data_IF_780636509309
#
_entry.id   IF_780636509309
#
_cell.length_a   1.000
_cell.length_b   1.000
_cell.length_c   1.000
_cell.angle_alpha   90.00
_cell.angle_beta   90.00
_cell.angle_gamma   90.00
#
_symmetry.space_group_name_H-M   'P 1'
#
loop_
_entity.id
_entity.type
_entity.pdbx_description
1 polymer ?
#
# COMPACT_ATOMS: atom_id res chain seq x y z
N UNK A 1 -18.35 11.18 25.05
CA UNK A 1 -17.72 11.55 23.65
C UNK A 1 -16.71 10.38 23.08
N UNK A 2 -16.40 9.49 21.87
CA UNK A 2 -15.80 8.57 21.47
C UNK A 2 -14.12 10.07 21.12
N UNK A 3 -13.27 10.27 22.02
CA UNK A 3 -11.86 10.77 21.63
C UNK A 3 -11.34 10.53 20.36
N UNK A 4 -10.67 11.62 20.18
CA UNK A 4 -10.42 11.25 18.66
C UNK A 4 -9.28 10.26 18.88
N UNK A 5 -9.51 9.33 17.78
CA UNK A 5 -8.30 8.40 17.54
C UNK A 5 -7.46 8.02 16.49
N UNK A 6 -6.77 9.19 17.22
CA UNK A 6 -5.89 10.46 16.31
C UNK A 6 -4.86 9.43 15.11
N UNK A 7 -4.46 8.14 16.28
CA UNK A 7 -3.42 7.36 15.32
C UNK A 7 -3.79 5.68 14.81
N UNK A 8 -5.34 5.69 15.19
CA UNK A 8 -5.83 4.72 14.33
C UNK A 8 -6.54 5.46 13.08
N UNK A 9 -7.31 6.47 12.81
CA UNK A 9 -7.34 7.34 11.82
C UNK A 9 -6.31 7.65 10.59
N UNK A 10 -5.41 7.67 11.36
CA UNK A 10 -3.63 8.13 10.43
C UNK A 10 -3.74 6.62 10.01
N UNK A 11 -3.43 5.48 10.94
CA UNK A 11 -2.98 4.35 10.36
C UNK A 11 -4.02 3.52 8.87
N UNK A 12 -5.34 3.91 9.31
CA UNK A 12 -6.78 3.61 8.46
C UNK A 12 -6.87 4.29 7.27
N UNK A 13 -6.06 6.00 7.28
CA UNK A 13 -6.44 6.72 5.76
C UNK A 13 -4.81 7.01 5.33
N UNK A 14 -3.59 6.93 6.23
CA UNK A 14 -2.45 6.60 5.04
C UNK A 14 -1.87 5.59 5.22
N UNK A 15 -1.81 4.21 5.25
CA UNK A 15 -1.25 2.85 4.92
C UNK A 15 -2.00 1.92 3.76
N UNK A 16 -1.05 1.77 2.59
CA UNK A 16 -1.73 1.21 1.50
C UNK A 16 -1.68 -0.45 1.98
N UNK A 17 -2.63 -1.00 1.83
CA UNK A 17 -2.99 -2.26 2.15
C UNK A 17 -2.80 -2.99 1.04
N UNK A 18 -1.70 -4.09 1.00
CA UNK A 18 -1.31 -4.45 -0.32
C UNK A 18 -1.65 -6.25 0.65
N UNK A 19 -2.35 -6.78 0.14
CA UNK A 19 -3.09 -7.70 0.21
C UNK A 19 -1.45 -9.15 -0.67
N UNK A 20 -0.91 -9.92 0.33
CA UNK A 20 0.40 -10.72 0.39
C UNK A 20 -0.37 -12.73 -0.03
N UNK A 21 -0.84 -12.90 -1.14
CA UNK A 21 -1.19 -14.07 -0.88
C UNK A 21 0.07 -15.07 -1.24
N UNK A 22 0.05 -16.14 -0.20
CA UNK A 22 1.09 -17.45 -0.79
C UNK A 22 1.03 -17.95 -2.10
N UNK A 23 0.53 -17.89 -3.20
CA UNK A 23 0.06 -18.42 -4.50
C UNK A 23 0.87 -16.93 -5.55
N UNK A 24 1.29 -15.81 -4.99
CA UNK A 24 2.08 -14.69 -5.56
C UNK A 24 3.28 -15.52 -5.87
N UNK A 25 3.52 -15.18 -7.46
CA UNK A 25 5.23 -15.34 -8.49
C UNK A 25 5.93 -14.02 -7.81
N UNK A 26 6.97 -14.03 -8.39
CA UNK A 26 7.53 -12.90 -8.34
C UNK A 26 7.39 -11.84 -9.41
N UNK A 27 6.85 -12.69 -10.52
CA UNK A 27 6.09 -11.38 -11.58
C UNK A 27 4.94 -10.93 -11.12
N UNK A 28 4.23 -11.25 -10.15
CA UNK A 28 3.06 -10.37 -10.20
C UNK A 28 3.11 -9.73 -9.02
N UNK A 29 4.98 -9.74 -7.97
CA UNK A 29 5.17 -9.02 -7.04
C UNK A 29 6.32 -7.81 -8.29
N UNK A 30 6.20 -7.73 -9.02
CA UNK A 30 7.54 -7.33 -10.08
C UNK A 30 6.42 -6.55 -10.77
N UNK A 31 5.05 -6.62 -11.07
CA UNK A 31 4.01 -6.09 -11.60
C UNK A 31 3.60 -4.72 -10.41
N UNK A 32 3.34 -5.70 -9.54
CA UNK A 32 2.92 -4.58 -8.51
C UNK A 32 4.24 -3.11 -7.59
N UNK A 33 5.25 -3.43 -7.90
CA UNK A 33 6.18 -2.63 -7.57
C UNK A 33 6.43 -1.61 -8.84
N UNK A 34 6.02 -2.06 -9.57
CA UNK A 34 5.99 -1.30 -11.38
C UNK A 34 4.91 -0.07 -11.24
N UNK A 35 3.79 -0.61 -10.60
CA UNK A 35 2.46 0.23 -10.35
C UNK A 35 2.34 1.20 -9.39
N UNK A 36 3.78 0.76 -7.97
CA UNK A 36 4.07 1.69 -7.44
C UNK A 36 5.29 2.76 -7.67
N UNK A 37 5.94 2.21 -8.52
CA UNK A 37 6.73 3.15 -9.59
C UNK A 37 6.43 4.93 -10.13
N UNK A 38 5.18 4.00 -11.06
CA UNK A 38 4.73 4.97 -11.68
C UNK A 38 3.39 5.39 -10.39
N UNK A 39 2.94 5.20 -9.74
CA UNK A 39 2.21 5.96 -8.85
C UNK A 39 3.02 6.96 -8.35
N UNK A 40 4.50 6.48 -8.16
CA UNK A 40 5.25 7.68 -7.16
C UNK A 40 5.83 8.97 -7.86
N UNK A 41 5.80 8.33 -9.48
CA UNK A 41 6.41 9.00 -10.54
C UNK A 41 8.12 8.79 -10.18
N UNK A 42 8.40 7.65 -9.99
CA UNK A 42 10.09 7.39 -10.02
C UNK A 42 10.23 7.00 -11.14
N UNK A 43 10.23 7.18 -12.49
CA UNK A 43 10.35 6.62 -13.74
C UNK A 43 9.93 7.90 -14.74
N UNK A 44 10.58 8.40 -14.80
CA UNK A 44 10.41 9.85 -15.56
C UNK A 44 11.60 9.78 -16.29
#
# INVERSE_FOLDING_TARGET
VVGELTNTDRIMNQTFWIGIYPGLTTEHLDYVVSKFEEFFGLNF
#
